data_IF_375123989735
#
_entry.id   IF_375123989735
#
_cell.length_a   1.000
_cell.length_b   1.000
_cell.length_c   1.000
_cell.angle_alpha   90.00
_cell.angle_beta   90.00
_cell.angle_gamma   90.00
#
_symmetry.space_group_name_H-M   'P 1'
#
loop_
_entity.id
_entity.type
_entity.pdbx_description
1 polymer ?
#
# COMPACT_ATOMS: atom_id res chain seq x y z
N UNK A 1 28.17 -19.05 7.12
CA UNK A 1 27.20 -18.85 7.04
C UNK A 1 27.06 -18.06 6.63
N UNK A 2 25.83 -17.78 5.96
CA UNK A 2 25.60 -16.46 5.09
C UNK A 2 24.93 -15.73 5.76
N UNK A 3 25.24 -14.58 6.17
CA UNK A 3 24.36 -13.23 7.19
C UNK A 3 23.38 -12.97 6.48
N UNK A 4 22.54 -13.58 5.79
CA UNK A 4 21.36 -12.99 5.18
C UNK A 4 20.03 -14.04 5.31
N UNK A 5 20.27 -15.33 5.71
CA UNK A 5 19.49 -16.40 5.89
C UNK A 5 18.26 -15.88 6.35
N UNK A 6 18.47 -14.38 6.94
CA UNK A 6 17.23 -14.00 7.95
C UNK A 6 16.27 -13.09 6.95
N UNK A 7 16.36 -13.11 5.62
CA UNK A 7 15.39 -12.26 4.66
C UNK A 7 14.90 -12.93 3.55
N UNK A 8 15.33 -14.36 3.25
CA UNK A 8 13.91 -14.95 2.55
C UNK A 8 13.49 -15.97 3.32
N UNK A 9 12.00 -15.69 3.80
CA UNK A 9 11.14 -16.99 4.61
C UNK A 9 10.66 -17.89 3.55
N UNK A 10 11.17 -19.05 3.74
CA UNK A 10 10.49 -20.08 2.82
C UNK A 10 8.95 -20.28 3.25
N UNK A 11 8.35 -19.18 4.48
CA UNK A 11 7.30 -19.68 4.53
C UNK A 11 6.16 -17.91 4.76
N UNK A 12 5.21 -17.95 3.94
CA UNK A 12 4.37 -16.82 4.45
C UNK A 12 4.33 -15.72 5.91
N UNK A 13 4.48 -14.47 5.86
CA UNK A 13 4.58 -14.10 7.21
C UNK A 13 2.88 -13.67 6.67
N UNK A 14 2.82 -13.57 8.39
CA UNK A 14 1.21 -13.07 8.89
C UNK A 14 1.95 -11.47 9.28
N UNK A 15 1.27 -10.33 8.54
CA UNK A 15 1.15 -9.42 8.88
C UNK A 15 0.27 -9.19 9.93
N UNK A 16 0.48 -8.15 10.78
CA UNK A 16 -0.60 -7.31 11.85
C UNK A 16 -1.36 -8.64 12.41
N UNK A 17 -0.97 -9.72 12.71
CA UNK A 17 -1.54 -10.72 13.32
C UNK A 17 -2.85 -11.15 13.74
N UNK A 18 -3.67 -10.35 13.96
CA UNK A 18 -4.74 -10.86 14.75
C UNK A 18 -5.63 -9.72 14.03
N UNK A 19 -6.14 -9.14 12.66
CA UNK A 19 -6.71 -8.31 12.42
C UNK A 19 -7.90 -9.02 11.18
N UNK A 20 -9.00 -9.13 11.16
CA UNK A 20 -9.86 -9.57 9.86
C UNK A 20 -9.70 -7.79 9.59
N UNK A 21 -9.26 -7.97 7.61
CA UNK A 21 -8.98 -6.93 6.50
C UNK A 21 -10.17 -7.45 5.18
N UNK A 22 -10.36 -6.64 4.84
CA UNK A 22 -10.88 -6.10 3.39
C UNK A 22 -10.62 -5.86 2.41
N UNK A 23 -10.86 -6.27 1.24
CA UNK A 23 -10.35 -5.83 -0.12
C UNK A 23 -9.27 -6.69 -0.49
N UNK A 24 -8.48 -5.89 -1.10
CA UNK A 24 -7.14 -6.14 -1.87
C UNK A 24 -5.87 -5.13 -0.90
N UNK A 25 -4.60 -5.80 0.04
CA UNK A 25 -4.15 -5.15 0.28
C UNK A 25 -3.16 -4.18 -0.49
N UNK A 26 -3.00 -2.81 -0.48
CA UNK A 26 -1.72 -2.30 -1.34
C UNK A 26 -0.39 -2.74 -1.01
N UNK A 27 0.70 -2.60 -1.49
CA UNK A 27 1.99 -2.65 -0.84
C UNK A 27 2.79 -1.71 -2.09
N UNK A 28 3.76 -0.83 -1.11
CA UNK A 28 4.51 -0.05 -1.88
C UNK A 28 6.09 -0.31 -1.07
N UNK A 29 7.43 -0.25 -2.17
CA UNK A 29 8.41 0.41 -1.23
C UNK A 29 8.47 1.47 -0.81
N UNK A 30 8.54 2.55 0.10
CA UNK A 30 9.14 3.38 0.77
C UNK A 30 10.56 3.93 0.48
N UNK A 31 10.78 4.73 0.98
CA UNK A 31 12.05 6.11 1.40
C UNK A 31 12.58 5.96 3.11
N UNK A 32 11.74 5.48 3.71
CA UNK A 32 12.05 5.08 5.11
C UNK A 32 13.02 3.92 5.23
N UNK A 33 13.96 4.11 6.28
CA UNK A 33 15.28 3.77 6.70
C UNK A 33 16.17 3.48 5.47
N UNK A 34 17.48 2.96 5.55
CA UNK A 34 18.73 3.14 4.29
C UNK A 34 18.55 2.18 3.55
N UNK A 35 17.55 1.44 3.15
CA UNK A 35 17.05 0.80 2.44
C UNK A 35 15.49 0.42 1.60
N UNK A 36 14.64 1.48 2.19
CA UNK A 36 13.50 1.63 1.96
C UNK A 36 12.39 0.90 2.45
N UNK A 37 12.11 0.54 3.23
CA UNK A 37 10.55 0.04 4.55
C UNK A 37 9.64 -0.39 3.36
N UNK A 38 9.31 -1.66 3.35
CA UNK A 38 8.14 -2.14 2.18
C UNK A 38 6.92 -1.39 3.28
N UNK A 39 5.57 -0.89 2.60
CA UNK A 39 4.94 0.01 3.18
C UNK A 39 3.44 -0.51 2.55
N UNK A 40 2.34 -1.19 3.83
CA UNK A 40 1.35 -1.97 2.98
C UNK A 40 0.13 -1.20 3.96
N UNK A 41 -0.91 -0.84 3.25
CA UNK A 41 -1.99 -0.46 3.26
C UNK A 41 -3.24 -1.19 3.22
N UNK A 42 -3.68 -1.46 4.42
CA UNK A 42 -5.52 -2.99 4.01
C UNK A 42 -6.49 -2.12 4.80
N UNK A 43 -8.13 -2.69 4.26
CA UNK A 43 -9.02 -1.53 4.89
C UNK A 43 -9.34 -3.22 6.01
N UNK A 44 -9.10 -2.34 7.03
CA UNK A 44 -10.00 -2.98 8.52
C UNK A 44 -11.41 -3.87 8.03
N UNK A 45 -11.70 -5.00 8.48
CA UNK A 45 -13.14 -5.45 8.69
C UNK A 45 -14.42 -4.82 8.73
N UNK A 46 -14.18 -4.08 9.53
CA UNK A 46 -15.15 -3.00 9.79
C UNK A 46 -15.10 -1.41 9.75
N UNK A 47 -14.35 -1.08 9.96
CA UNK A 47 -13.86 0.20 9.67
C UNK A 47 -12.71 1.21 10.04
N UNK A 48 -12.38 1.92 9.15
CA UNK A 48 -11.05 2.39 8.96
C UNK A 48 -9.69 1.35 8.04
N UNK A 49 -8.69 1.99 8.73
CA UNK A 49 -7.43 1.44 7.29
C UNK A 49 -6.29 1.10 8.74
N UNK A 50 -5.72 -0.10 8.31
CA UNK A 50 -4.34 -0.27 8.88
C UNK A 50 -2.94 0.18 8.03
N UNK A 51 -2.51 0.78 8.71
CA UNK A 51 -0.79 0.73 7.65
C UNK A 51 0.06 -0.01 9.06
N UNK A 52 0.66 -1.02 7.97
CA UNK A 52 1.52 -1.75 8.17
C UNK A 52 3.21 -1.18 7.81
N UNK A 53 4.19 -1.92 8.52
CA UNK A 53 5.65 -1.61 7.30
C UNK A 53 6.52 -2.75 7.75
N UNK A 54 7.26 -2.78 6.81
CA UNK A 54 7.98 -3.89 7.33
C UNK A 54 9.79 -3.06 7.04
N UNK A 55 10.37 -2.99 7.92
CA UNK A 55 11.84 -3.05 8.19
C UNK A 55 13.07 -3.64 7.57
N UNK A 56 13.08 -2.95 6.21
CA UNK A 56 14.05 -3.57 5.04
C UNK A 56 15.28 -3.24 5.40
N UNK A 57 15.93 -2.70 6.75
CA UNK A 57 17.30 -2.47 6.78
C UNK A 57 18.14 -4.17 7.58
N UNK A 58 19.28 -3.86 7.48
CA UNK A 58 19.94 -4.59 8.31
C UNK A 58 20.14 -4.46 9.50
N UNK A 59 20.85 -5.44 10.18
CA UNK A 59 21.10 -5.31 12.14
C UNK A 59 22.54 -4.87 11.84
N UNK A 60 23.17 -4.36 10.73
CA UNK A 60 24.59 -3.49 10.46
C UNK A 60 24.42 -2.14 9.85
N UNK A 61 22.73 -1.48 10.18
CA UNK A 61 22.49 0.10 9.63
C UNK A 61 22.19 0.66 10.89
N UNK A 62 22.39 1.24 10.76
CA UNK A 62 22.20 2.37 11.95
C UNK A 62 20.76 2.11 12.00
N UNK A 63 19.74 1.75 13.66
CA UNK A 63 18.17 1.78 13.81
C UNK A 63 17.96 3.11 13.26
N UNK A 64 17.02 3.64 12.76
CA UNK A 64 16.41 4.57 12.53
C UNK A 64 15.27 4.39 12.92
N UNK A 65 14.68 3.40 12.84
CA UNK A 65 13.32 2.73 13.42
C UNK A 65 13.62 1.70 14.82
N UNK A 66 13.75 2.38 16.12
CA UNK A 66 14.53 0.72 16.66
C UNK A 66 13.25 0.33 17.29
N UNK A 67 11.91 0.43 17.13
CA UNK A 67 10.57 -0.17 17.77
C UNK A 67 10.60 -1.82 16.62
N UNK A 68 10.81 -1.68 15.60
CA UNK A 68 10.69 -2.91 14.46
C UNK A 68 12.25 -2.88 14.21
N UNK A 69 12.54 -4.42 14.75
CA UNK A 69 13.48 -5.33 14.25
C UNK A 69 14.04 -5.15 12.66
N UNK A 70 15.05 -5.24 11.80
CA UNK A 70 15.27 -5.18 10.99
C UNK A 70 14.63 -7.08 10.49
N UNK A 71 13.87 -7.22 9.06
CA UNK A 71 13.88 -8.40 9.01
C UNK A 71 12.04 -8.49 9.37
N UNK A 72 11.59 -7.62 10.43
CA UNK A 72 10.24 -7.68 10.65
C UNK A 72 8.91 -6.78 10.45
N UNK A 73 7.87 -7.33 10.22
CA UNK A 73 6.62 -6.19 9.80
C UNK A 73 6.59 -5.58 11.73
N UNK A 74 5.78 -4.40 11.23
CA UNK A 74 5.56 -3.55 12.54
C UNK A 74 3.71 -4.11 12.87
N UNK A 75 3.56 -4.06 14.50
CA UNK A 75 2.33 -4.43 14.82
C UNK A 75 1.39 -3.86 14.11
N UNK A 76 1.78 -2.60 13.35
CA UNK A 76 0.62 -1.82 12.48
C UNK A 76 0.15 -0.69 13.35
N UNK A 77 -0.34 0.64 12.88
CA UNK A 77 -1.19 1.53 13.16
C UNK A 77 -2.58 1.85 12.33
N UNK A 78 -3.59 2.23 13.02
CA UNK A 78 -4.76 2.09 12.76
C UNK A 78 -4.85 3.73 11.83
N UNK A 79 -5.87 4.13 11.45
CA UNK A 79 -6.24 5.49 10.73
C UNK A 79 -7.80 5.29 10.62
N UNK A 80 -8.22 6.76 10.08
CA UNK A 80 -9.47 6.97 9.46
C UNK A 80 -10.75 6.02 10.32
N UNK A 81 -10.80 6.37 11.25
CA UNK A 81 -12.21 5.67 12.07
C UNK A 81 -13.28 6.26 11.35
N UNK A 82 -14.45 5.24 11.64
CA UNK A 82 -15.91 5.86 11.54
C UNK A 82 -16.14 5.97 9.76
N UNK A 83 -15.29 5.18 9.47
CA UNK A 83 -15.70 5.39 7.84
C UNK A 83 -15.13 3.96 7.20
N UNK A 84 -16.45 3.20 6.80
CA UNK A 84 -15.97 1.62 5.68
C UNK A 84 -15.21 2.27 4.56
N UNK A 85 -14.08 1.37 4.10
CA UNK A 85 -13.27 1.28 3.35
C UNK A 85 -13.30 0.37 2.97
N UNK A 86 -13.66 0.02 1.43
CA UNK A 86 -14.12 -1.05 0.56
C UNK A 86 -12.40 -1.37 -0.49
N UNK A 87 -11.65 -0.44 -0.49
CA UNK A 87 -10.35 -0.54 -1.27
C UNK A 87 -9.51 0.70 -0.98
N UNK A 88 -7.88 0.32 -1.32
CA UNK A 88 -7.49 1.38 -0.32
C UNK A 88 -5.63 1.39 -1.17
N UNK A 89 -5.34 2.29 -1.90
CA UNK A 89 -3.84 2.05 -2.26
C UNK A 89 -3.09 3.26 -1.86
N UNK A 90 -1.80 2.29 -1.64
CA UNK A 90 -0.45 3.38 -1.04
C UNK A 90 0.18 3.49 -1.86
N UNK A 91 1.29 4.72 -1.75
CA UNK A 91 2.16 5.16 -2.84
C UNK A 91 3.38 5.75 -2.15
N UNK A 92 4.43 5.66 -2.53
CA UNK A 92 5.69 6.56 -2.27
C UNK A 92 5.02 7.67 -2.61
N UNK A 93 4.97 9.15 -2.10
CA UNK A 93 5.17 10.43 -2.51
C UNK A 93 7.16 11.15 -3.37
N UNK A 94 7.17 11.35 -3.89
CA UNK A 94 8.40 12.07 -4.09
C UNK A 94 8.29 13.94 -3.77
N UNK A 95 7.55 13.96 -3.20
CA UNK A 95 7.08 15.64 -2.48
C UNK A 95 7.30 15.58 -1.00
N UNK A 96 8.21 16.50 -0.39
CA UNK A 96 8.60 16.49 0.57
C UNK A 96 9.78 15.33 1.11
N UNK A 97 10.09 15.50 2.38
CA UNK A 97 11.30 14.54 2.82
C UNK A 97 10.08 13.27 3.56
N UNK A 98 9.60 12.29 2.65
CA UNK A 98 9.56 10.59 3.02
C UNK A 98 8.23 10.41 3.17
N UNK A 99 6.99 11.18 2.38
CA UNK A 99 5.75 11.02 2.07
C UNK A 99 5.09 10.08 1.69
N UNK A 100 4.20 9.62 2.17
CA UNK A 100 3.28 7.93 2.31
C UNK A 100 1.83 8.94 1.48
N UNK A 101 1.43 8.43 0.08
CA UNK A 101 0.27 9.09 -0.28
C UNK A 101 -0.86 7.84 0.26
N UNK A 102 -1.97 8.14 0.82
CA UNK A 102 -3.17 6.68 0.40
C UNK A 102 -4.59 7.48 0.07
N UNK A 103 -4.93 7.00 -0.88
CA UNK A 103 -5.88 6.53 -1.66
C UNK A 103 -6.99 5.84 -1.38
N UNK A 104 -8.42 5.86 -0.58
CA UNK A 104 -9.19 5.26 0.18
C UNK A 104 -10.60 5.53 -0.54
N UNK A 105 -11.49 4.21 -0.95
CA UNK A 105 -12.37 4.04 -1.25
C UNK A 105 -13.08 3.91 -0.42
N UNK A 106 -14.45 4.78 0.08
CA UNK A 106 -15.62 4.36 0.80
C UNK A 106 -16.44 3.82 0.39
N UNK A 107 -17.32 2.95 1.08
CA UNK A 107 -18.46 2.19 1.32
C UNK A 107 -19.36 3.07 -0.14
N UNK A 108 -19.37 4.35 0.40
CA UNK A 108 -21.15 4.96 -0.24
C UNK A 108 -20.05 6.15 -1.55
N UNK A 109 -19.02 5.48 -1.94
CA UNK A 109 -18.11 6.09 -3.18
C UNK A 109 -17.69 7.25 -3.23
N UNK A 110 -17.14 7.52 -2.40
CA UNK A 110 -16.45 8.82 -2.10
C UNK A 110 -14.82 8.30 -1.74
N UNK A 111 -13.87 8.94 -2.75
CA UNK A 111 -12.44 8.24 -2.94
C UNK A 111 -11.47 9.46 -2.41
N UNK A 112 -11.67 8.87 -0.87
CA UNK A 112 -10.73 9.90 -0.09
C UNK A 112 -9.34 10.05 -0.50
N UNK A 113 -8.10 11.58 -0.20
CA UNK A 113 -6.78 11.50 -0.55
C UNK A 113 -6.54 11.42 0.85
N UNK A 114 -5.01 10.79 1.35
CA UNK A 114 -4.70 11.08 2.64
C UNK A 114 -2.66 11.17 2.40
N UNK A 115 -2.54 11.61 3.63
CA UNK A 115 -1.17 11.16 3.22
C UNK A 115 -0.33 11.50 4.47
N UNK A 116 0.76 10.99 4.51
CA UNK A 116 1.54 11.18 5.87
C UNK A 116 2.37 12.32 6.34
N UNK A 117 2.08 12.52 7.17
CA UNK A 117 2.99 13.61 7.90
C UNK A 117 4.02 12.67 9.22
N UNK A 118 4.91 13.08 9.37
CA UNK A 118 5.73 13.15 10.21
C UNK A 118 5.27 13.89 11.55
N UNK A 119 4.59 12.99 12.78
CA UNK A 119 3.80 13.77 14.07
C UNK A 119 3.02 12.88 13.84
N UNK A 120 1.89 13.96 13.35
CA UNK A 120 0.50 13.86 13.27
C UNK A 120 -0.19 12.38 12.90
N UNK A 121 0.80 11.93 12.05
CA UNK A 121 0.27 10.60 11.30
C UNK A 121 -0.41 11.02 9.89
N UNK A 122 -1.15 9.63 9.58
CA UNK A 122 -2.05 9.78 8.28
C UNK A 122 -2.94 11.10 8.47
N UNK A 123 -2.92 11.88 7.76
CA UNK A 123 -3.83 13.44 7.57
C UNK A 123 -4.96 13.01 6.21
N UNK A 124 -6.25 13.12 6.59
CA UNK A 124 -7.25 13.31 5.33
C UNK A 124 -6.94 14.58 5.05
N UNK A 125 -7.15 14.96 3.14
CA UNK A 125 -7.51 16.28 2.85
C UNK A 125 -8.55 16.42 2.56
N UNK A 126 -8.93 17.98 2.46
CA UNK A 126 -10.46 18.06 2.56
C UNK A 126 -10.92 18.10 1.26
N UNK A 127 -10.21 17.82 0.15
CA UNK A 127 -11.32 17.37 -1.56
C UNK A 127 -10.56 15.85 -1.65
N UNK A 128 -12.05 15.73 -1.96
CA UNK A 128 -11.61 13.51 -2.48
C UNK A 128 -11.65 13.94 -3.75
N UNK A 129 -10.76 12.74 -4.82
CA UNK A 129 -10.23 12.75 -5.61
C UNK A 129 -11.04 12.91 -6.26
N UNK A 130 -12.20 11.93 -6.11
CA UNK A 130 -13.26 11.65 -6.86
C UNK A 130 -14.82 11.49 -5.46
N UNK A 131 -15.54 11.09 -6.53
CA UNK A 131 -17.62 11.06 -5.97
C UNK A 131 -18.19 9.90 -7.09
N UNK A 132 -18.51 9.21 -6.40
CA UNK A 132 -19.35 8.34 -6.98
C UNK A 132 -18.65 6.78 -7.49
N UNK A 133 -17.57 6.48 -6.93
CA UNK A 133 -16.61 5.70 -7.44
C UNK A 133 -16.91 4.29 -7.06
N UNK A 134 -16.82 3.02 -7.89
CA UNK A 134 -16.76 2.06 -7.30
C UNK A 134 -15.57 0.44 -7.73
N UNK A 135 -14.61 1.52 -8.40
CA UNK A 135 -12.93 0.81 -8.21
C UNK A 135 -12.18 2.61 -8.64
N UNK A 136 -10.95 2.25 -8.29
CA UNK A 136 -9.89 3.23 -8.90
C UNK A 136 -8.57 2.25 -8.83
N UNK A 137 -7.65 3.54 -10.00
CA UNK A 137 -5.93 2.86 -9.39
C UNK A 137 -5.82 4.44 -9.56
N UNK A 138 -4.77 4.30 -8.84
CA UNK A 138 -3.53 5.60 -8.36
C UNK A 138 -2.26 5.25 -9.30
N UNK A 139 -1.68 6.26 -9.92
CA UNK A 139 -0.38 5.96 -9.86
C UNK A 139 0.28 7.30 -9.56
N UNK A 140 1.68 7.32 -8.91
CA UNK A 140 2.37 8.26 -8.51
C UNK A 140 3.89 8.70 -9.39
N UNK A 141 4.39 9.62 -9.90
CA UNK A 141 5.34 10.28 -10.80
C UNK A 141 5.57 11.60 -10.57
N UNK A 142 6.87 12.06 -10.17
CA UNK A 142 7.46 13.20 -10.49
C UNK A 142 6.49 14.34 -9.66
N UNK A 143 5.76 13.63 -8.60
CA UNK A 143 4.81 14.92 -7.58
C UNK A 143 3.55 14.62 -7.99
N UNK A 144 3.16 14.06 -8.91
CA UNK A 144 1.93 13.97 -9.77
C UNK A 144 1.53 12.91 -9.44
N UNK A 145 0.35 13.11 -8.88
CA UNK A 145 -1.04 12.16 -8.71
C UNK A 145 -1.65 11.74 -9.92
N UNK A 146 -1.75 10.79 -10.53
CA UNK A 146 -3.20 10.45 -11.79
C UNK A 146 -3.97 9.30 -11.04
N UNK A 147 -5.29 9.81 -10.97
CA UNK A 147 -6.05 8.49 -11.08
C UNK A 147 -7.30 8.09 -11.51
N UNK A 148 -7.33 7.03 -12.41
CA UNK A 148 -8.61 6.83 -12.92
C UNK A 148 -9.65 5.73 -11.86
N UNK A 149 -10.79 6.57 -11.91
CA UNK A 149 -12.27 6.21 -11.17
C UNK A 149 -13.65 5.51 -12.04
N UNK A 150 -13.50 4.35 -11.64
CA UNK A 150 -14.84 4.17 -11.96
C UNK A 150 -15.99 4.24 -11.71
N UNK A 151 -16.82 4.35 -12.32
CA UNK A 151 -18.25 5.39 -11.78
C UNK A 151 -19.36 4.79 -11.57
N UNK A 152 -20.21 4.90 -11.13
CA UNK A 152 -21.27 3.88 -10.91
C UNK A 152 -21.91 4.26 -12.38
N UNK A 153 -22.75 3.22 -13.39
CA UNK A 153 -22.87 3.24 -14.54
C UNK A 153 -21.42 2.73 -15.78
N UNK A 154 -20.45 2.72 -15.10
CA UNK A 154 -19.13 2.53 -15.77
C UNK A 154 -18.40 2.98 -16.27
N UNK A 155 -18.84 4.37 -16.59
CA UNK A 155 -17.95 5.31 -17.06
C UNK A 155 -16.50 5.60 -16.45
N UNK A 156 -15.17 5.34 -16.96
CA UNK A 156 -13.85 5.81 -16.55
C UNK A 156 -13.92 7.26 -16.46
N UNK A 157 -13.66 8.08 -15.50
CA UNK A 157 -13.15 9.17 -15.51
C UNK A 157 -11.92 9.55 -15.08
N UNK A 158 -10.75 10.42 -15.12
CA UNK A 158 -9.41 10.27 -14.96
C UNK A 158 -9.28 12.26 -13.99
N UNK A 159 -8.67 11.94 -13.29
CA UNK A 159 -8.62 12.87 -12.38
C UNK A 159 -6.94 13.23 -12.01
N UNK A 160 -6.14 14.46 -12.18
CA UNK A 160 -5.09 14.24 -11.26
C UNK A 160 -4.90 15.30 -10.79
N UNK A 161 -3.77 15.39 -9.71
CA UNK A 161 -3.35 16.27 -8.72
C UNK A 161 -1.65 16.63 -9.26
N UNK A 162 -1.30 17.74 -9.17
CA UNK A 162 0.23 18.00 -9.20
C UNK A 162 0.80 18.56 -7.79
N UNK A 163 1.95 18.40 -7.84
CA UNK A 163 2.69 18.74 -6.61
C UNK A 163 2.59 20.50 -5.68
N UNK A 164 1.52 21.25 -6.61
CA UNK A 164 1.95 22.57 -6.20
C UNK A 164 1.07 22.32 -5.20
N UNK A 165 1.63 23.20 -3.84
CA UNK A 165 0.63 23.59 -2.83
C UNK A 165 0.41 22.30 -1.59
N UNK A 166 1.51 21.35 -1.74
CA UNK A 166 1.33 20.39 -1.10
C UNK A 166 2.19 20.64 0.64
N UNK A 167 1.39 19.95 1.22
CA UNK A 167 0.84 18.43 1.10
C UNK A 167 -0.69 18.28 0.81
N UNK A 168 -1.43 19.62 0.66
CA UNK A 168 -2.84 19.86 -0.35
C UNK A 168 -2.93 19.35 -1.38
N UNK A 169 -3.73 19.04 -2.12
CA UNK A 169 -4.24 18.86 -3.29
C UNK A 169 -4.85 19.14 -3.81
N UNK A 170 -5.25 19.79 -5.11
CA UNK A 170 -6.24 20.08 -5.94
C UNK A 170 -6.49 19.30 -7.34
N UNK A 171 -7.24 18.83 -7.84
CA UNK A 171 -7.74 18.13 -8.56
C UNK A 171 -8.13 18.53 -9.95
N UNK A 172 -7.95 18.17 -11.27
CA UNK A 172 -8.41 18.50 -12.28
C UNK A 172 -8.60 17.20 -13.08
N UNK A 173 -9.75 16.95 -13.63
CA UNK A 173 -10.22 16.15 -14.90
C UNK A 173 -9.46 15.96 -16.13
N UNK A 174 -8.87 15.52 -16.17
CA UNK A 174 -7.96 15.17 -17.60
C UNK A 174 -8.82 13.28 -18.23
N UNK A 175 -7.99 13.84 -20.47
CA UNK A 175 -8.96 12.74 -20.87
C UNK A 175 -8.38 11.94 -20.83
N UNK A 176 -6.88 10.95 -19.79
CA UNK A 176 -6.43 9.82 -19.72
C UNK A 176 -6.04 9.84 -18.68
N UNK A 177 -5.83 8.10 -18.17
CA UNK A 177 -4.92 8.14 -16.46
C UNK A 177 -4.81 6.33 -17.16
N UNK A 178 -4.43 6.15 -15.28
CA UNK A 178 -3.87 4.60 -15.54
C UNK A 178 -5.07 3.49 -15.59
N UNK A 179 -4.67 2.57 -16.61
CA UNK A 179 -5.26 1.13 -16.83
C UNK A 179 -6.08 0.77 -15.27
N UNK A 180 -7.42 0.49 -15.41
CA UNK A 180 -7.95 0.37 -13.69
C UNK A 180 -7.52 -0.98 -13.55
N UNK A 181 -7.06 -1.99 -15.01
CA UNK A 181 -7.08 -3.44 -14.35
C UNK A 181 -5.40 -3.35 -14.26
N UNK A 182 -5.08 -4.04 -13.10
CA UNK A 182 -3.33 -4.37 -12.99
C UNK A 182 -3.28 -5.70 -13.57
N UNK A 183 -2.17 -5.59 -13.79
CA UNK A 183 -1.66 -7.26 -14.30
C UNK A 183 -1.38 -8.25 -13.60
N UNK A 184 -1.66 -9.40 -13.26
CA UNK A 184 -1.98 -10.48 -12.27
C UNK A 184 -0.72 -10.91 -12.31
N UNK A 185 -0.62 -11.53 -10.81
CA UNK A 185 0.72 -11.76 -10.36
C UNK A 185 1.61 -13.15 -11.27
N UNK A 186 2.39 -12.60 -11.26
CA UNK A 186 3.47 -13.14 -12.27
C UNK A 186 4.10 -14.41 -11.69
N UNK A 187 4.49 -14.35 -10.66
CA UNK A 187 4.72 -15.59 -9.43
C UNK A 187 3.64 -16.58 -8.92
N UNK A 188 4.06 -17.84 -8.94
CA UNK A 188 2.92 -18.67 -8.41
C UNK A 188 3.22 -18.95 -6.81
N UNK A 189 2.72 -18.82 -5.55
CA UNK A 189 2.91 -18.85 -4.59
C UNK A 189 2.57 -19.60 -4.11
N UNK A 190 2.56 -21.24 -3.71
CA UNK A 190 1.86 -22.27 -3.18
C UNK A 190 0.79 -22.14 -2.17
N UNK A 191 1.99 -21.22 -1.30
CA UNK A 191 1.05 -21.31 0.20
C UNK A 191 -0.68 -20.22 -0.17
N UNK A 192 -0.37 -19.33 -1.23
CA UNK A 192 -1.53 -18.43 -1.14
C UNK A 192 -2.92 -19.54 -1.83
N UNK A 193 -2.03 -20.60 -2.69
CA UNK A 193 -3.39 -21.53 -3.48
C UNK A 193 -3.77 -22.15 -2.18
N UNK A 194 -3.40 -22.67 -1.41
CA UNK A 194 -3.52 -23.68 -0.19
C UNK A 194 -4.23 -22.59 1.58
N UNK A 195 -4.21 -21.26 1.46
CA UNK A 195 -4.57 -20.45 1.94
C UNK A 195 -6.12 -20.40 1.45
N UNK A 196 -6.52 -20.74 0.22
CA UNK A 196 -7.68 -19.66 -0.52
C UNK A 196 -7.37 -18.04 -0.71
N UNK A 197 -6.24 -18.02 -1.16
CA UNK A 197 -6.14 -16.64 -1.04
C UNK A 197 -6.94 -15.50 -2.35
N UNK A 198 -6.90 -14.07 -1.28
CA UNK A 198 -7.86 -13.08 -2.32
C UNK A 198 -6.79 -12.12 -2.72
N UNK A 199 -7.01 -11.66 -4.09
CA UNK A 199 -6.27 -10.30 -4.18
C UNK A 199 -4.63 -10.18 -3.94
N UNK A 200 -4.44 -11.86 -4.53
CA UNK A 200 -2.63 -11.68 -4.89
C UNK A 200 -2.36 -10.49 -5.90
N UNK A 201 -1.21 -10.29 -5.24
CA UNK A 201 0.02 -8.68 -5.86
C UNK A 201 0.96 -8.69 -5.62
N UNK A 202 1.84 -8.44 -6.56
CA UNK A 202 3.43 -7.98 -6.12
C UNK A 202 4.13 -6.53 -6.45
N UNK A 203 5.09 -6.44 -5.71
CA UNK A 203 5.38 -5.10 -5.77
C UNK A 203 7.29 -5.75 -6.15
N UNK A 204 7.84 -5.10 -7.17
CA UNK A 204 9.13 -4.70 -7.22
C UNK A 204 9.81 -4.30 -6.26
N UNK A 205 11.06 -4.62 -5.19
CA UNK A 205 11.72 -4.40 -4.46
C UNK A 205 13.29 -4.50 -4.72
N UNK A 206 13.80 -3.39 -4.11
CA UNK A 206 15.85 -3.40 -4.20
C UNK A 206 15.75 -4.03 -3.28
N UNK A 207 15.08 -4.48 -1.86
CA UNK A 207 15.79 -5.66 -0.91
C UNK A 207 16.24 -6.54 -1.15
N UNK A 208 17.13 -7.07 -0.21
CA UNK A 208 18.51 -8.07 -0.56
C UNK A 208 18.69 -7.87 -2.12
N UNK A 209 18.99 -6.70 -2.98
CA UNK A 209 19.64 -7.22 -4.50
C UNK A 209 18.75 -7.20 -5.60
N UNK A 210 17.28 -7.55 -5.36
CA UNK A 210 16.05 -7.41 -5.66
C UNK A 210 14.91 -8.29 -5.31
N UNK A 211 13.83 -8.04 -5.10
CA UNK A 211 13.25 -9.07 -4.79
C UNK A 211 11.77 -8.85 -5.30
N UNK A 212 10.63 -9.78 -5.81
CA UNK A 212 8.97 -9.67 -5.76
C UNK A 212 8.24 -10.09 -4.59
N UNK A 213 7.95 -8.95 -3.97
CA UNK A 213 7.18 -9.05 -3.20
C UNK A 213 5.59 -9.43 -2.88
N UNK A 214 5.09 -10.04 -2.83
CA UNK A 214 3.87 -11.16 -2.98
C UNK A 214 3.04 -10.68 -1.67
N UNK A 215 1.74 -10.28 -1.82
CA UNK A 215 0.99 -9.99 -1.05
C UNK A 215 -0.43 -10.43 -1.32
N UNK A 216 -1.13 -11.43 -0.41
CA UNK A 216 -2.58 -11.39 -0.47
C UNK A 216 -3.50 -11.91 0.66
N UNK A 217 -4.36 -12.03 0.83
CA UNK A 217 -5.41 -11.84 1.69
C UNK A 217 -5.71 -13.77 2.17
N UNK A 218 -5.67 -14.56 2.92
CA UNK A 218 -6.04 -15.89 3.18
C UNK A 218 -7.50 -15.28 3.73
N UNK A 219 -7.81 -17.02 3.76
CA UNK A 219 -9.75 -17.50 4.09
C UNK A 219 -10.20 -16.66 5.35
N UNK A 220 -9.05 -16.64 6.37
CA UNK A 220 -9.85 -16.02 7.73
C UNK A 220 -9.37 -14.83 7.35
N UNK A 221 -9.49 -14.06 6.28
CA UNK A 221 -9.25 -12.43 6.29
C UNK A 221 -7.92 -11.46 6.68
N UNK A 222 -6.86 -12.83 7.19
CA UNK A 222 -5.74 -12.33 7.38
C UNK A 222 -4.74 -11.71 6.19
N UNK A 223 -3.83 -10.80 6.14
CA UNK A 223 -2.69 -10.59 5.49
C UNK A 223 -1.64 -11.44 5.83
N UNK A 224 -1.23 -11.85 4.35
CA UNK A 224 -0.24 -12.58 4.09
C UNK A 224 0.95 -12.00 3.07
N UNK A 225 2.31 -12.19 3.52
CA UNK A 225 3.07 -11.29 2.77
C UNK A 225 4.66 -12.66 2.51
N UNK A 226 5.15 -12.80 1.22
CA UNK A 226 6.05 -13.23 1.13
C UNK A 226 7.18 -12.57 0.16
N UNK A 227 8.70 -12.44 0.57
CA UNK A 227 9.80 -11.70 -0.29
C UNK A 227 10.31 -12.87 -1.21
N UNK A 228 9.83 -13.03 -2.71
CA UNK A 228 10.63 -14.13 -3.32
C UNK A 228 12.16 -13.18 -3.99
N UNK A 229 13.33 -13.93 -3.63
CA UNK A 229 14.40 -13.14 -4.48
C UNK A 229 14.52 -13.26 -5.94
N UNK A 230 14.39 -12.33 -6.75
CA UNK A 230 14.89 -12.03 -8.08
C UNK A 230 15.34 -13.04 -8.94
N UNK A 231 15.27 -13.63 -9.86
CA UNK A 231 16.45 -14.47 -10.58
C UNK A 231 17.67 -13.77 -11.24
#
# INVERSE_FOLDING_TARGET
>A
MSKNEHMHSQTAAIVGCDRETIGVPSLVQGAYGRRGNLELVACDGQEGLWVFWFNADLESDPLETPEVPPGSWSSGLRFAPGTRFVAAQILQSALGPDHLEVLALADHGELQSWYWSPGPGFRLRAEPAARGVTAFRAVHSDGVLSVSAMQRGGLIAHVRSDGSGYPERTWTTVQGGPGLDEPGPTVDVADARETGATGLREVRSSRDGGTIEATWRDAQGRIRHLGIPSP
#
